data_IF_616301507888
#
_entry.id   IF_616301507888
#
_cell.length_a   1.000
_cell.length_b   1.000
_cell.length_c   1.000
_cell.angle_alpha   90.00
_cell.angle_beta   90.00
_cell.angle_gamma   90.00
#
_symmetry.space_group_name_H-M   'P 1'
#
loop_
_entity.id
_entity.type
_entity.pdbx_description
1 polymer ?
#
# COMPACT_ATOMS: atom_id res chain seq x y z
N UNK A 1 -2.02 -8.73 -5.53
CA UNK A 1 -1.88 -9.57 -4.08
C UNK A 1 -2.51 -8.59 -3.12
N UNK A 2 -3.29 -8.43 -2.16
CA UNK A 2 -3.01 -8.14 -1.08
C UNK A 2 -2.62 -8.36 -0.01
N UNK A 3 -1.16 -7.23 1.16
CA UNK A 3 -1.01 -7.92 2.20
C UNK A 3 -1.69 -6.94 3.25
N UNK A 4 -2.70 -7.53 4.50
CA UNK A 4 -2.93 -6.99 5.66
C UNK A 4 -1.97 -7.00 6.43
N UNK A 5 -2.04 -6.15 7.38
CA UNK A 5 -1.09 -5.80 8.97
C UNK A 5 -1.96 -5.79 9.95
N UNK A 6 -1.39 -6.24 11.02
CA UNK A 6 -1.64 -5.75 12.37
C UNK A 6 -2.26 -4.22 12.63
N UNK A 7 -1.67 -3.74 11.62
CA UNK A 7 -1.93 -2.08 12.09
C UNK A 7 -2.69 -1.42 11.52
N UNK A 8 -3.80 -2.64 11.05
CA UNK A 8 -4.81 -1.94 9.79
C UNK A 8 -4.81 -1.41 8.61
N UNK A 9 -3.16 -1.56 8.46
CA UNK A 9 -3.20 -1.16 7.08
C UNK A 9 -3.22 -2.37 6.23
N UNK A 10 -3.58 -2.38 4.88
CA UNK A 10 -3.43 -3.69 3.84
C UNK A 10 -2.58 -2.95 2.68
N UNK A 11 -1.56 -3.57 2.07
CA UNK A 11 -1.04 -3.41 1.10
C UNK A 11 -1.26 -4.13 -0.23
N UNK A 12 -2.16 -3.06 -1.18
CA UNK A 12 -2.43 -3.55 -2.54
C UNK A 12 -1.45 -3.79 -3.41
N UNK A 13 -0.59 -4.84 -3.67
CA UNK A 13 0.48 -4.82 -5.48
C UNK A 13 0.14 -5.20 -6.17
N UNK A 14 0.09 -4.50 -7.37
CA UNK A 14 -0.29 -5.23 -8.49
C UNK A 14 1.06 -5.17 -9.70
N UNK A 15 0.93 -5.70 -10.35
CA UNK A 15 1.71 -5.91 -11.34
C UNK A 15 1.65 -4.45 -12.65
N UNK A 16 2.76 -4.14 -13.03
CA UNK A 16 1.95 -2.69 -14.17
C UNK A 16 1.70 -2.92 -15.28
N UNK A 17 1.09 -1.94 -16.43
CA UNK A 17 0.46 -2.42 -17.58
C UNK A 17 1.24 -2.38 -18.69
N UNK A 18 0.73 -2.93 -19.78
CA UNK A 18 1.94 -2.28 -20.71
C UNK A 18 3.05 -2.53 -20.80
N UNK A 19 3.86 -1.75 -21.40
CA UNK A 19 5.31 -1.88 -21.83
C UNK A 19 5.98 -1.46 -20.31
N UNK A 20 5.28 -1.35 -19.19
CA UNK A 20 6.00 -1.32 -18.35
C UNK A 20 5.34 -2.49 -16.79
N UNK A 21 5.17 -3.96 -17.80
CA UNK A 21 4.83 -5.18 -17.25
C UNK A 21 5.82 -5.58 -15.88
N UNK A 22 7.08 -4.84 -15.90
CA UNK A 22 8.40 -5.51 -14.85
C UNK A 22 8.13 -4.52 -13.89
N UNK A 23 7.50 -3.63 -13.79
CA UNK A 23 7.39 -2.92 -12.43
C UNK A 23 5.86 -3.11 -11.59
N UNK A 24 6.00 -2.72 -10.43
CA UNK A 24 4.56 -3.09 -9.68
C UNK A 24 4.37 -1.34 -9.00
N UNK A 25 3.14 -1.42 -8.72
CA UNK A 25 2.31 -0.51 -8.17
C UNK A 25 1.22 -0.56 -6.77
N UNK A 26 2.21 0.09 -6.17
CA UNK A 26 1.77 -0.55 -4.47
C UNK A 26 0.66 0.71 -3.97
N UNK A 27 -0.40 0.58 -3.55
CA UNK A 27 -1.75 1.50 -3.30
C UNK A 27 -1.57 0.35 -1.20
N UNK A 28 -2.02 2.00 -0.71
CA UNK A 28 -2.08 2.10 1.21
C UNK A 28 -3.46 1.96 1.53
N UNK A 29 -4.06 0.93 1.51
CA UNK A 29 -6.00 0.85 2.03
C UNK A 29 -5.44 1.07 3.58
N UNK A 30 -7.07 1.28 3.99
CA UNK A 30 -7.59 0.85 5.34
C UNK A 30 -8.72 0.74 5.25
N UNK A 31 -9.06 -0.14 5.91
CA UNK A 31 -10.81 -0.72 5.64
C UNK A 31 -11.41 -1.18 5.01
N UNK A 32 -10.41 -1.35 3.69
CA UNK A 32 -10.55 -1.71 2.12
C UNK A 32 -10.69 -0.21 1.27
N UNK A 33 -10.42 0.67 1.76
CA UNK A 33 -10.54 1.90 0.91
C UNK A 33 -9.05 2.48 0.92
N UNK A 34 -8.47 2.95 -0.62
CA UNK A 34 -7.55 3.58 -0.56
C UNK A 34 -7.14 4.64 -0.33
N UNK A 35 -6.10 5.34 1.26
CA UNK A 35 -6.06 6.31 1.83
C UNK A 35 -4.85 6.89 0.89
N UNK A 36 -4.55 8.27 1.19
CA UNK A 36 -4.00 9.16 0.87
C UNK A 36 -3.30 9.83 1.70
N UNK A 37 -3.69 10.04 3.16
CA UNK A 37 -2.60 10.90 4.35
C UNK A 37 -2.15 9.88 5.09
N UNK A 38 -0.61 9.22 4.69
CA UNK A 38 -0.17 9.02 5.09
C UNK A 38 1.06 8.62 4.64
N UNK A 39 2.41 8.57 4.89
CA UNK A 39 3.63 9.09 4.91
C UNK A 39 4.10 8.34 3.61
N UNK A 40 3.86 7.68 3.34
CA UNK A 40 3.63 6.32 2.35
C UNK A 40 3.87 7.28 0.77
N UNK A 41 2.57 7.83 0.63
CA UNK A 41 2.56 8.43 -0.53
C UNK A 41 0.92 9.32 -0.50
N UNK A 42 1.22 10.40 -0.73
CA UNK A 42 -0.63 10.83 -1.38
C UNK A 42 -1.30 10.09 -2.37
N UNK A 43 -0.95 9.06 -2.97
CA UNK A 43 -1.29 8.57 -4.43
C UNK A 43 -1.49 7.12 -3.97
N UNK A 44 -1.43 6.55 -5.52
CA UNK A 44 -0.16 5.49 -5.52
C UNK A 44 1.30 5.33 -5.75
N UNK A 45 2.20 4.06 -5.15
CA UNK A 45 3.17 4.24 -5.84
C UNK A 45 3.35 3.59 -6.91
N UNK A 46 3.93 4.33 -8.01
CA UNK A 46 3.63 3.26 -9.24
C UNK A 46 4.90 3.23 -9.49
N UNK A 47 6.00 2.26 -10.70
CA UNK A 47 6.99 2.02 -11.51
C UNK A 47 7.81 1.37 -10.70
N UNK A 48 7.13 0.44 -9.68
CA UNK A 48 8.52 0.30 -8.61
C UNK A 48 9.08 -0.57 -8.65
N UNK A 49 10.53 -1.05 -8.74
CA UNK A 49 11.17 -2.44 -9.00
C UNK A 49 10.88 -3.14 -7.78
N UNK A 50 11.15 -4.90 -7.97
CA UNK A 50 11.02 -5.75 -7.05
C UNK A 50 11.58 -5.21 -5.30
N UNK A 51 12.76 -4.64 -5.70
CA UNK A 51 13.26 -4.10 -4.53
C UNK A 51 12.53 -2.66 -3.20
N UNK A 52 12.36 -1.73 -4.46
CA UNK A 52 11.39 -0.76 -4.03
C UNK A 52 9.96 -1.46 -3.44
N UNK A 53 9.35 -2.07 -4.08
CA UNK A 53 7.82 -3.00 -3.37
C UNK A 53 8.58 -3.61 -1.71
N UNK A 54 9.40 -4.06 -1.83
CA UNK A 54 9.97 -4.40 -0.31
C UNK A 54 9.94 -3.67 0.30
N UNK A 55 10.88 -2.34 -0.08
CA UNK A 55 10.67 -1.24 1.01
C UNK A 55 9.27 -0.55 1.14
N UNK A 56 8.13 -0.25 0.12
CA UNK A 56 7.02 -0.36 0.60
C UNK A 56 6.35 -0.70 1.50
N UNK A 57 6.49 -2.01 1.12
CA UNK A 57 5.94 -2.78 1.76
C UNK A 57 5.86 -2.71 3.79
N UNK A 58 7.32 -3.16 3.62
CA UNK A 58 7.69 -2.59 4.91
C UNK A 58 7.31 -1.45 5.47
N UNK A 59 7.46 -0.17 5.23
CA UNK A 59 6.73 1.12 5.44
C UNK A 59 5.65 0.86 6.09
N UNK A 60 5.05 0.34 4.88
CA UNK A 60 3.25 0.11 5.45
C UNK A 60 3.20 -0.50 6.55
N UNK A 61 3.79 -1.86 6.61
CA UNK A 61 3.54 -2.88 7.61
C UNK A 61 4.42 -1.52 9.18
N UNK A 62 5.18 -0.97 8.81
CA UNK A 62 5.59 -0.47 10.37
C UNK A 62 4.94 0.82 10.62
N UNK A 63 4.37 1.49 9.58
CA UNK A 63 2.97 2.90 10.35
C UNK A 63 2.37 2.33 11.46
N UNK A 64 1.73 3.41 11.99
CA UNK A 64 1.67 3.16 13.45
C UNK A 64 0.21 3.01 13.23
N UNK A 65 -0.59 1.88 14.54
CA UNK A 65 -1.39 1.38 14.05
C UNK A 65 -2.85 2.43 14.02
N UNK A 66 -3.49 2.03 13.47
CA UNK A 66 -4.83 2.82 12.76
C UNK A 66 -5.91 2.38 13.16
N UNK A 67 -7.06 2.74 14.01
CA UNK A 67 -8.04 2.07 14.50
C UNK A 67 -9.17 1.90 13.51
N UNK A 68 -9.80 1.26 13.21
CA UNK A 68 -11.43 1.40 12.10
C UNK A 68 -12.17 2.00 13.09
N UNK A 69 -12.77 2.98 12.80
CA UNK A 69 -13.67 3.50 13.00
C UNK A 69 -15.18 3.24 12.79
N UNK A 70 -16.01 3.02 13.39
CA UNK A 70 -17.53 2.41 12.88
C UNK A 70 -18.32 3.91 13.30
N UNK A 71 -19.16 4.13 12.71
CA UNK A 71 -19.79 5.39 12.84
C UNK A 71 -21.38 4.45 12.72
N UNK A 72 -22.40 4.70 14.03
CA UNK A 72 -23.64 4.54 13.69
C UNK A 72 -24.35 5.43 13.80
#
# INVERSE_FOLDING_TARGET
>A
MKLKFKNNYTASIIKGYGAEENLWEVAVLHNNKVVYDTPITDDVLGYLSDEEVVKAVTDIMNLPYRPITTTI
#
